data_IF_237695080623
#
_entry.id   IF_237695080623
#
_cell.length_a   1.000
_cell.length_b   1.000
_cell.length_c   1.000
_cell.angle_alpha   90.00
_cell.angle_beta   90.00
_cell.angle_gamma   90.00
#
_symmetry.space_group_name_H-M   'P 1'
#
loop_
_entity.id
_entity.type
_entity.pdbx_description
1 polymer ?
#
# COMPACT_ATOMS: atom_id res chain seq x y z
N UNK A 1 8.18 -19.37 20.06
CA UNK A 1 7.62 -19.20 18.68
C UNK A 1 6.31 -20.36 18.72
N UNK A 2 5.44 -20.72 18.66
CA UNK A 2 4.68 -22.06 18.99
C UNK A 2 3.57 -21.91 17.27
N UNK A 3 4.29 -22.73 16.77
CA UNK A 3 3.13 -23.36 15.48
C UNK A 3 2.53 -22.73 14.28
N UNK A 4 3.32 -21.41 14.01
CA UNK A 4 2.77 -20.48 13.11
C UNK A 4 3.60 -20.65 12.16
N UNK A 5 3.07 -20.12 10.58
CA UNK A 5 4.50 -19.77 9.78
C UNK A 5 3.58 -19.51 8.39
N UNK A 6 4.23 -18.29 7.49
CA UNK A 6 3.14 -17.51 6.35
C UNK A 6 3.99 -18.01 5.42
N UNK A 7 3.65 -18.42 4.03
CA UNK A 7 4.12 -18.36 2.78
C UNK A 7 3.35 -17.84 1.78
N UNK A 8 3.94 -16.94 0.52
CA UNK A 8 3.25 -16.57 -0.22
C UNK A 8 3.63 -17.71 -1.31
N UNK A 9 2.82 -18.30 -2.40
CA UNK A 9 1.94 -19.26 -3.35
C UNK A 9 1.77 -18.80 -4.31
N UNK A 10 2.60 -17.97 -5.59
CA UNK A 10 1.35 -18.10 -6.54
C UNK A 10 0.84 -16.55 -6.50
N UNK A 11 -0.34 -16.54 -5.80
CA UNK A 11 -1.46 -16.26 -6.24
C UNK A 11 -1.96 -15.76 -5.20
N UNK A 12 -1.48 -16.69 -3.79
CA UNK A 12 -2.05 -16.80 -2.75
C UNK A 12 -0.91 -16.56 -1.19
N UNK A 13 -1.70 -16.63 -0.37
CA UNK A 13 -0.85 -16.20 1.44
C UNK A 13 -1.25 -17.07 2.07
N UNK A 14 -0.57 -17.82 2.70
CA UNK A 14 -1.16 -18.87 3.08
C UNK A 14 -0.49 -18.73 4.92
N UNK A 15 -1.11 -19.10 5.80
CA UNK A 15 -0.86 -18.90 7.26
C UNK A 15 -1.16 -20.53 7.52
N UNK A 16 0.02 -21.02 8.22
CA UNK A 16 -0.06 -22.07 8.90
C UNK A 16 -0.25 -22.10 10.79
N UNK A 17 -1.49 -22.37 11.14
CA UNK A 17 -1.42 -22.06 12.46
C UNK A 17 -1.89 -23.79 13.56
N UNK A 18 -1.48 -23.57 14.63
CA UNK A 18 -2.01 -24.89 15.35
C UNK A 18 -3.11 -24.70 16.65
N UNK A 19 -4.33 -24.68 17.20
CA UNK A 19 -5.33 -24.04 17.79
C UNK A 19 -4.92 -24.36 19.37
N UNK A 20 -4.77 -23.12 19.79
CA UNK A 20 -4.33 -23.32 21.58
C UNK A 20 -5.74 -23.84 22.31
N UNK A 21 -4.96 -24.27 23.15
CA UNK A 21 -3.81 -24.82 24.09
C UNK A 21 -3.15 -25.67 23.21
N UNK A 22 -1.66 -25.79 22.81
CA UNK A 22 -1.24 -26.67 22.01
C UNK A 22 -1.00 -27.94 22.29
N UNK A 23 -1.01 -27.84 23.46
CA UNK A 23 -1.26 -29.75 24.01
C UNK A 23 -2.27 -30.49 23.86
N UNK A 24 -3.67 -29.65 23.31
CA UNK A 24 -5.14 -30.59 22.98
C UNK A 24 -4.80 -30.01 21.48
N UNK A 25 -3.71 -29.71 20.51
CA UNK A 25 -3.89 -29.52 19.33
C UNK A 25 -3.80 -30.83 18.95
N UNK A 26 -4.77 -30.70 17.77
CA UNK A 26 -4.36 -32.59 16.74
C UNK A 26 -4.12 -32.28 15.28
N UNK A 27 -3.19 -31.20 14.83
CA UNK A 27 -2.94 -30.81 13.71
C UNK A 27 -2.45 -28.93 13.36
N UNK A 28 -1.87 -29.29 12.38
CA UNK A 28 -1.93 -28.30 11.55
C UNK A 28 -3.39 -27.85 10.57
N UNK A 29 -3.22 -26.40 11.29
CA UNK A 29 -4.73 -26.25 9.70
C UNK A 29 -3.64 -24.87 9.27
N UNK A 30 -4.52 -24.49 7.64
CA UNK A 30 -3.91 -23.66 7.01
C UNK A 30 -5.00 -22.48 6.26
N UNK A 31 -4.98 -21.26 6.88
CA UNK A 31 -6.29 -20.37 6.19
C UNK A 31 -5.26 -19.37 4.84
N UNK A 32 -6.13 -19.16 4.04
CA UNK A 32 -5.86 -18.89 2.55
C UNK A 32 -6.30 -17.66 2.62
N UNK A 33 -5.95 -16.60 2.04
CA UNK A 33 -5.84 -15.05 1.28
C UNK A 33 -5.45 -14.91 -0.29
N UNK A 34 -5.99 -14.23 -1.10
CA UNK A 34 -5.17 -14.22 -2.27
C UNK A 34 -4.02 -13.13 -1.76
N UNK A 35 -3.13 -13.38 -2.57
CA UNK A 35 -1.52 -12.36 -2.27
C UNK A 35 -1.30 -11.50 -1.67
N UNK A 36 -0.49 -11.34 -0.46
CA UNK A 36 -0.55 -9.90 0.80
C UNK A 36 -1.93 -9.32 0.90
N UNK A 37 -3.06 -10.30 1.21
CA UNK A 37 -4.37 -9.51 1.69
C UNK A 37 -4.81 -10.04 3.04
N UNK A 38 -3.39 -10.25 4.27
CA UNK A 38 -3.96 -10.67 5.65
C UNK A 38 -4.13 -9.44 6.04
N UNK A 39 -4.18 -8.05 5.85
CA UNK A 39 -5.01 -6.93 6.50
C UNK A 39 -4.78 -5.85 5.56
N UNK A 40 -5.32 -4.88 5.83
CA UNK A 40 -5.53 -3.70 4.53
C UNK A 40 -5.42 -2.37 5.57
N UNK A 41 -5.02 -1.24 4.97
CA UNK A 41 -5.34 0.51 5.63
C UNK A 41 -6.68 0.18 5.25
N UNK A 42 -7.43 1.45 5.67
CA UNK A 42 -8.62 2.14 5.16
C UNK A 42 -8.80 3.52 6.59
N UNK A 43 -8.81 4.15 5.64
CA UNK A 43 -9.36 5.49 6.30
C UNK A 43 -10.66 5.55 6.99
N UNK A 44 -10.91 6.28 8.22
CA UNK A 44 -12.26 6.46 8.49
C UNK A 44 -12.39 8.17 8.84
N UNK A 45 -13.04 8.59 8.57
CA UNK A 45 -14.04 10.06 8.85
C UNK A 45 -14.23 10.28 10.25
N UNK A 46 -14.45 9.28 11.06
CA UNK A 46 -14.67 9.62 13.01
C UNK A 46 -13.08 8.86 13.21
N UNK A 47 -12.69 10.30 13.99
CA UNK A 47 -11.22 10.11 14.70
C UNK A 47 -10.84 11.80 15.64
N UNK A 48 -10.61 11.57 16.60
CA UNK A 48 -10.37 12.67 17.71
C UNK A 48 -9.28 13.73 16.68
N UNK A 49 -9.16 13.79 15.62
CA UNK A 49 -8.39 14.85 14.71
C UNK A 49 -9.21 15.18 13.44
N UNK A 50 -10.40 14.88 13.63
CA UNK A 50 -11.54 15.38 12.33
C UNK A 50 -11.96 16.80 12.33
N UNK A 51 -11.79 17.67 13.36
CA UNK A 51 -11.93 19.25 13.19
C UNK A 51 -11.02 19.85 13.11
N UNK A 52 -9.43 19.18 12.80
CA UNK A 52 -8.38 19.85 12.15
C UNK A 52 -8.71 20.10 11.03
N UNK A 53 -7.83 20.99 10.09
CA UNK A 53 -8.13 21.24 8.69
C UNK A 53 -6.54 20.89 7.86
N UNK A 54 -6.47 20.11 9.00
CA UNK A 54 -5.33 18.90 8.11
C UNK A 54 -5.74 18.10 7.28
N UNK A 55 -4.57 17.86 6.62
CA UNK A 55 -4.62 17.16 4.86
C UNK A 55 -5.53 15.87 5.38
N UNK A 56 -5.66 15.66 4.04
CA UNK A 56 -6.64 14.48 4.23
C UNK A 56 -5.93 12.80 4.69
N UNK A 57 -6.96 11.94 5.32
CA UNK A 57 -6.08 10.38 5.55
C UNK A 57 -5.10 10.20 4.43
N UNK A 58 -3.70 9.99 5.57
CA UNK A 58 -2.60 9.69 3.88
C UNK A 58 -1.90 8.23 5.22
N UNK A 59 -0.74 7.85 4.54
CA UNK A 59 -0.14 6.89 4.87
C UNK A 59 1.42 7.49 4.68
N UNK A 60 2.30 7.58 5.19
CA UNK A 60 3.96 7.75 4.74
C UNK A 60 5.04 6.92 4.75
N UNK A 61 5.54 6.25 4.15
CA UNK A 61 6.82 5.66 4.37
C UNK A 61 8.06 5.55 5.00
N UNK A 62 8.42 4.94 5.51
CA UNK A 62 10.25 5.13 5.98
C UNK A 62 10.59 5.45 4.89
N UNK A 63 11.61 6.50 4.62
CA UNK A 63 12.69 6.79 3.68
C UNK A 63 13.29 5.33 3.21
N UNK A 64 13.24 5.34 1.68
CA UNK A 64 13.35 4.26 0.98
C UNK A 64 14.37 4.93 0.01
N UNK A 65 16.02 4.16 0.23
CA UNK A 65 16.72 4.23 -0.59
C UNK A 65 16.69 3.52 -1.89
N UNK A 66 17.11 3.87 -3.60
CA UNK A 66 16.07 3.46 -4.57
C UNK A 66 17.94 2.64 -5.12
N UNK A 67 19.04 3.38 -4.26
CA UNK A 67 20.89 3.15 -4.53
C UNK A 67 20.85 3.36 -6.39
N UNK A 68 20.51 4.16 -6.66
CA UNK A 68 20.79 5.12 -7.41
C UNK A 68 19.80 4.54 -8.94
N UNK A 69 19.21 3.22 -8.75
CA UNK A 69 18.28 2.82 -9.73
C UNK A 69 16.50 3.46 -9.73
N UNK A 70 15.87 2.87 -11.02
CA UNK A 70 14.66 3.64 -10.96
C UNK A 70 14.03 2.20 -10.95
N UNK A 71 12.40 2.56 -10.31
CA UNK A 71 11.91 1.88 -9.22
C UNK A 71 10.46 2.00 -9.93
N UNK A 72 10.04 0.67 -10.19
CA UNK A 72 7.99 0.48 -10.66
C UNK A 72 7.48 0.77 -9.41
N UNK A 73 6.75 1.70 -8.85
CA UNK A 73 5.42 1.63 -8.00
C UNK A 73 4.24 0.89 -8.42
N UNK A 74 4.11 0.00 -7.45
CA UNK A 74 2.24 -0.81 -7.78
C UNK A 74 1.82 -0.57 -6.18
N UNK A 75 0.76 -1.08 -6.77
CA UNK A 75 -0.39 -1.35 -5.47
C UNK A 75 -0.69 -2.75 -5.29
N UNK A 76 -1.43 -2.91 -4.00
CA UNK A 76 -2.85 -4.31 -4.02
C UNK A 76 -3.63 -3.29 -3.20
N UNK A 77 -5.05 -3.08 -4.63
CA UNK A 77 -5.71 -2.36 -3.81
C UNK A 77 -7.12 -2.91 -4.57
N UNK A 78 -7.84 -2.86 -3.40
CA UNK A 78 -9.20 -3.36 -3.95
C UNK A 78 -10.64 -1.85 -3.45
N UNK A 79 -11.94 -2.10 -4.66
CA UNK A 79 -12.40 -1.27 -4.79
C UNK A 79 -12.37 0.22 -5.09
N UNK A 80 -11.25 0.55 -5.88
CA UNK A 80 -11.46 2.05 -6.24
C UNK A 80 -12.54 2.11 -7.24
N UNK A 81 -13.29 3.31 -7.04
CA UNK A 81 -14.13 4.25 -7.54
C UNK A 81 -14.21 5.20 -7.90
N UNK A 82 -15.55 5.84 -9.03
CA UNK A 82 -15.52 7.39 -9.00
C UNK A 82 -16.37 7.85 -7.82
N UNK A 83 -15.94 7.59 -6.20
CA UNK A 83 -16.40 7.82 -5.47
C UNK A 83 -14.97 7.76 -4.05
N UNK A 84 -14.10 7.13 -4.93
CA UNK A 84 -12.99 6.63 -3.58
C UNK A 84 -12.38 5.98 -4.12
N UNK A 85 -10.39 6.41 -4.32
CA UNK A 85 -9.57 5.57 -4.22
C UNK A 85 -8.31 6.59 -4.04
N UNK A 86 -7.39 5.96 -4.12
CA UNK A 86 -6.17 6.59 -3.48
C UNK A 86 -5.15 7.44 -4.48
N UNK A 87 -4.27 8.32 -3.91
CA UNK A 87 -3.44 8.94 -4.78
C UNK A 87 -2.38 8.67 -4.07
N UNK A 88 -1.15 8.86 -5.22
CA UNK A 88 0.23 8.49 -4.68
C UNK A 88 1.33 9.87 -5.12
N UNK A 89 2.13 10.20 -3.73
CA UNK A 89 3.17 11.33 -4.29
C UNK A 89 4.22 10.81 -3.45
N UNK A 90 5.52 11.02 -4.18
CA UNK A 90 6.79 10.98 -3.72
C UNK A 90 7.24 11.89 -3.24
N UNK A 91 8.12 12.25 -1.94
CA UNK A 91 8.25 12.72 -1.40
C UNK A 91 9.72 12.53 -0.90
N UNK A 92 10.56 13.87 -0.98
CA UNK A 92 11.90 13.64 -0.13
C UNK A 92 12.27 13.38 0.69
N UNK A 93 13.44 13.06 1.50
CA UNK A 93 13.79 12.78 2.87
C UNK A 93 12.93 14.08 3.67
N UNK A 94 12.91 15.53 3.27
CA UNK A 94 12.64 16.52 4.04
C UNK A 94 11.06 16.26 3.91
N UNK A 95 10.21 15.51 3.64
CA UNK A 95 8.72 15.36 3.07
C UNK A 95 8.08 16.46 2.20
N UNK A 96 9.41 16.92 1.26
CA UNK A 96 9.16 17.77 0.04
C UNK A 96 7.94 17.11 -1.02
N UNK A 97 7.38 17.11 -1.64
CA UNK A 97 7.12 16.64 -3.10
C UNK A 97 8.01 16.55 -3.83
N UNK A 98 8.54 16.01 -4.96
CA UNK A 98 9.04 15.25 -5.62
C UNK A 98 8.61 15.74 -6.79
N UNK A 99 9.03 16.90 -7.89
CA UNK A 99 8.33 17.70 -9.05
C UNK A 99 8.40 16.36 -9.87
N UNK A 100 7.05 16.33 -10.77
CA UNK A 100 6.47 15.60 -11.83
C UNK A 100 6.17 13.97 -11.13
N UNK A 101 5.85 13.81 -9.93
CA UNK A 101 5.52 12.76 -8.75
C UNK A 101 4.29 12.98 -8.00
N UNK A 102 4.28 13.99 -7.83
CA UNK A 102 3.17 14.44 -6.70
C UNK A 102 1.77 14.29 -7.41
N UNK A 103 0.75 14.47 -6.30
CA UNK A 103 -0.26 14.35 -6.26
C UNK A 103 -1.22 14.40 -7.58
N UNK A 104 -0.83 15.89 -8.05
CA UNK A 104 -1.68 16.09 -9.04
C UNK A 104 -1.39 16.00 -10.27
N UNK A 105 0.14 14.73 -10.77
CA UNK A 105 0.35 14.26 -11.38
C UNK A 105 0.06 12.74 -11.51
N UNK A 106 -0.80 12.52 -10.37
CA UNK A 106 -0.96 11.07 -10.30
C UNK A 106 -1.81 10.50 -10.41
N UNK A 107 -1.88 9.35 -11.33
CA UNK A 107 -2.85 8.87 -12.37
C UNK A 107 -2.87 7.00 -11.84
N UNK A 108 -3.37 7.41 -10.44
CA UNK A 108 -4.05 5.80 -9.70
C UNK A 108 -4.51 4.91 -10.38
N UNK A 109 -4.72 3.57 -10.15
CA UNK A 109 -5.64 2.79 -10.61
C UNK A 109 -6.84 2.70 -10.37
N UNK A 110 -7.35 2.56 -11.65
CA UNK A 110 -8.94 2.63 -11.32
C UNK A 110 -9.19 1.02 -11.23
N UNK A 111 -8.72 -0.22 -11.10
CA UNK A 111 -9.77 -1.22 -10.99
C UNK A 111 -8.47 -1.61 -9.97
N UNK A 112 -9.05 -3.05 -9.22
CA UNK A 112 -9.22 -4.05 -8.08
C UNK A 112 -8.01 -4.79 -8.52
N UNK A 113 -6.91 -5.07 -7.63
CA UNK A 113 -6.08 -5.96 -8.21
C UNK A 113 -4.86 -5.79 -7.29
N UNK A 114 -3.70 -7.34 -7.84
CA UNK A 114 -2.51 -7.05 -7.42
C UNK A 114 -1.30 -6.24 -8.10
N UNK A 115 -0.21 -5.76 -8.27
CA UNK A 115 0.55 -5.25 -9.01
C UNK A 115 -0.06 -3.82 -9.61
N UNK A 116 -0.88 -3.82 -9.15
CA UNK A 116 -1.83 -2.51 -10.05
C UNK A 116 -0.42 -1.02 -10.22
N UNK A 117 -0.44 -0.75 -11.60
CA UNK A 117 0.99 0.23 -11.68
C UNK A 117 0.32 1.58 -11.31
N UNK A 118 1.21 2.36 -10.13
CA UNK A 118 1.09 4.27 -10.47
C UNK A 118 1.77 4.46 -11.42
N UNK A 119 0.91 5.49 -12.10
CA UNK A 119 1.66 6.50 -13.03
C UNK A 119 1.34 8.33 -12.76
N UNK A 120 2.58 8.78 -13.28
CA UNK A 120 2.44 10.54 -12.85
C UNK A 120 2.71 11.15 -14.11
N UNK A 121 1.75 11.52 -15.06
CA UNK A 121 1.66 12.53 -15.99
C UNK A 121 1.55 10.90 -17.66
N UNK A 122 3.12 11.34 -17.77
CA UNK A 122 3.90 10.77 -19.40
C UNK A 122 4.61 9.43 -18.18
N UNK A 123 4.70 9.50 -17.36
CA UNK A 123 6.06 8.54 -16.40
C UNK A 123 5.55 7.52 -15.87
N UNK A 124 5.76 5.85 -16.37
CA UNK A 124 5.42 4.59 -15.60
C UNK A 124 6.40 4.38 -14.17
N UNK A 125 7.33 5.03 -14.16
CA UNK A 125 8.76 4.66 -13.43
C UNK A 125 9.00 5.81 -12.12
N UNK A 126 9.85 5.70 -11.41
CA UNK A 126 10.24 6.66 -10.77
C UNK A 126 12.00 6.72 -10.94
N UNK A 127 12.28 7.92 -11.51
CA UNK A 127 13.85 8.14 -12.47
C UNK A 127 14.14 8.89 -12.18
N UNK A 128 15.80 9.15 -12.18
CA UNK A 128 16.81 10.33 -11.72
C UNK A 128 16.38 11.22 -10.34
N UNK A 129 15.41 10.30 -9.67
CA UNK A 129 15.19 10.80 -8.12
C UNK A 129 16.64 10.60 -6.89
N UNK A 130 17.67 11.87 -7.05
CA UNK A 130 18.84 11.43 -5.77
C UNK A 130 18.26 11.16 -4.43
N UNK A 131 19.04 10.78 -3.62
CA UNK A 131 18.83 11.09 -2.14
C UNK A 131 17.50 9.70 -1.75
N UNK A 132 16.89 9.56 -0.76
CA UNK A 132 16.05 8.73 0.01
C UNK A 132 15.14 9.50 -0.64
N UNK A 133 13.77 8.33 -1.16
CA UNK A 133 12.29 8.88 -1.04
C UNK A 133 11.79 8.27 -0.02
N UNK A 134 10.37 9.02 0.18
CA UNK A 134 9.14 8.59 0.80
C UNK A 134 7.79 8.58 0.07
N UNK A 135 7.08 7.42 0.15
CA UNK A 135 6.37 7.05 -0.51
C UNK A 135 4.88 7.70 0.09
N UNK A 136 4.21 8.46 0.03
CA UNK A 136 3.23 9.34 0.49
C UNK A 136 1.82 8.55 -0.41
N UNK A 137 0.62 8.31 0.41
CA UNK A 137 -0.26 7.53 -0.39
C UNK A 137 -1.58 8.20 0.31
N UNK A 138 -2.59 8.90 -0.41
CA UNK A 138 -3.40 9.64 0.51
C UNK A 138 -4.88 8.69 -0.11
N UNK A 139 -5.81 8.71 0.51
CA UNK A 139 -7.23 8.20 0.21
C UNK A 139 -8.13 9.19 -0.24
N UNK A 140 -8.68 9.22 -1.50
CA UNK A 140 -8.99 10.38 -1.95
C UNK A 140 -10.85 10.03 -2.23
N UNK A 141 -11.40 11.03 -2.50
CA UNK A 141 -12.78 11.11 -2.32
C UNK A 141 -13.84 10.78 -1.69
N UNK A 142 -15.32 10.72 -1.68
CA UNK A 142 -16.17 11.79 -0.59
C UNK A 142 -16.43 10.14 0.17
N UNK A 143 -16.25 8.74 -0.33
CA UNK A 143 -16.10 7.97 0.24
C UNK A 143 -14.89 7.53 0.36
N UNK A 144 -13.74 7.71 0.73
CA UNK A 144 -12.56 6.92 1.21
C UNK A 144 -12.42 6.52 1.67
N UNK A 145 -13.52 6.05 2.46
CA UNK A 145 -13.47 4.86 3.22
C UNK A 145 -13.45 3.47 2.50
N UNK A 146 -14.56 3.54 1.57
CA UNK A 146 -14.70 2.12 0.80
C UNK A 146 -13.58 1.66 -0.01
N UNK A 147 -12.49 2.56 -0.14
CA UNK A 147 -11.14 1.94 -0.71
C UNK A 147 -10.35 0.95 0.34
N UNK A 148 -9.80 -0.06 -0.32
CA UNK A 148 -9.38 -1.01 0.88
C UNK A 148 -7.48 -1.32 0.14
N UNK A 149 -6.24 -0.80 0.94
CA UNK A 149 -4.86 -0.64 0.16
C UNK A 149 -4.50 -1.50 1.44
N UNK A 150 -4.22 -2.97 0.32
CA UNK A 150 -3.35 -3.86 1.25
C UNK A 150 -1.55 -3.73 1.46
N UNK A 151 -0.79 -3.48 -0.13
CA UNK A 151 0.28 -3.31 0.06
C UNK A 151 0.83 -2.57 -1.03
N UNK A 152 2.13 -1.91 -0.87
CA UNK A 152 2.82 -0.73 -1.68
C UNK A 152 3.88 -1.62 -2.07
N UNK A 153 3.90 -1.79 -3.28
CA UNK A 153 5.07 -2.48 -3.84
C UNK A 153 6.25 -1.81 -4.55
N UNK A 154 7.92 -2.09 -4.44
CA UNK A 154 8.88 -0.99 -4.99
C UNK A 154 9.65 -1.80 -5.73
N UNK A 155 9.08 -2.25 -7.22
CA UNK A 155 9.94 -3.24 -7.69
C UNK A 155 11.27 -1.90 -8.05
N UNK A 156 12.85 -2.37 -7.80
CA UNK A 156 13.97 -1.82 -8.68
C UNK A 156 14.21 -2.34 -10.28
N UNK A 157 14.82 -1.67 -11.19
CA UNK A 157 15.03 -1.61 -12.34
C UNK A 157 16.27 -1.68 -12.55
#
# INVERSE_FOLDING_TARGET
MQGQDFENIGDETLFWYAPWPEQKSDGIRTAVWRRDRLGYFQAYSHGPLTDSEEEGPHIVSAPIDLEDQSALLSLNINQPNEYCGVSVEILDERFAPVEGYTHADCQPPSESGFKQVVKWADKTSIEGVSGRIRIRVDFTGIRFEDVHLYAVYLDLT
#
